data_IF_690813187684
#
_entry.id   IF_690813187684
#
_cell.length_a   1.000
_cell.length_b   1.000
_cell.length_c   1.000
_cell.angle_alpha   90.00
_cell.angle_beta   90.00
_cell.angle_gamma   90.00
#
_symmetry.space_group_name_H-M   'P 1'
#
loop_
_entity.id
_entity.type
_entity.pdbx_description
1 polymer ?
#
# COMPACT_ATOMS: atom_id res chain seq x y z
N UNK A 1 0.26 -26.62 4.79
CA UNK A 1 0.23 -25.94 6.41
C UNK A 1 -0.85 -24.78 6.26
N UNK A 2 -1.71 -24.82 7.51
CA UNK A 2 -2.92 -23.78 7.36
C UNK A 2 -2.01 -22.69 8.00
N UNK A 3 -2.58 -21.60 8.14
CA UNK A 3 -1.61 -20.51 8.54
C UNK A 3 -2.65 -19.41 8.28
N UNK A 4 -1.93 -18.54 9.61
CA UNK A 4 -2.87 -17.00 9.65
C UNK A 4 -1.80 -16.16 8.95
N UNK A 5 -2.62 -15.56 8.20
CA UNK A 5 -1.95 -14.46 7.92
C UNK A 5 -2.16 -12.81 8.16
N UNK A 6 -1.57 -11.85 8.06
CA UNK A 6 -1.74 -10.32 8.48
C UNK A 6 -1.70 -9.50 7.50
N UNK A 7 -2.19 -8.97 6.45
CA UNK A 7 -2.21 -7.83 6.01
C UNK A 7 -2.26 -6.28 6.06
N UNK A 8 -1.18 -5.70 5.96
CA UNK A 8 -1.31 -4.53 6.92
C UNK A 8 -1.63 -3.12 5.71
N UNK A 9 -2.29 -2.28 5.76
CA UNK A 9 -3.08 -1.11 5.01
C UNK A 9 -2.45 0.13 5.53
N UNK A 10 -2.74 1.49 4.99
CA UNK A 10 -2.96 2.29 5.52
C UNK A 10 -4.03 2.77 5.80
N UNK A 11 -4.45 3.48 6.86
CA UNK A 11 -5.29 4.16 7.53
C UNK A 11 -6.47 4.13 6.90
N UNK A 12 -8.17 3.91 6.48
CA UNK A 12 -9.15 3.65 5.86
C UNK A 12 -9.18 3.21 4.61
N UNK A 13 -7.74 2.03 4.37
CA UNK A 13 -8.20 1.54 2.91
C UNK A 13 -8.53 -0.39 3.65
N UNK A 14 -8.86 -0.48 4.92
CA UNK A 14 -9.53 -1.76 5.26
C UNK A 14 -10.38 -2.60 4.52
N UNK A 15 -11.17 -2.19 4.26
CA UNK A 15 -12.35 -2.33 3.31
C UNK A 15 -11.88 -2.88 2.14
N UNK A 16 -11.21 -1.84 1.13
CA UNK A 16 -10.67 -2.45 0.19
C UNK A 16 -9.81 -3.60 0.12
N UNK A 17 -8.72 -3.42 0.91
CA UNK A 17 -7.68 -4.59 1.47
C UNK A 17 -9.08 -5.81 1.68
N UNK A 18 -9.63 -5.85 2.42
CA UNK A 18 -10.68 -6.85 3.04
C UNK A 18 -11.41 -7.69 1.15
N UNK A 19 -11.51 -6.42 0.68
CA UNK A 19 -12.50 -7.22 -0.25
C UNK A 19 -11.54 -7.81 -1.36
N UNK A 20 -10.22 -7.30 -1.16
CA UNK A 20 -9.03 -7.93 -2.38
C UNK A 20 -8.77 -9.25 -1.58
N UNK A 21 -8.35 -9.70 -0.42
CA UNK A 21 -8.58 -10.88 0.14
C UNK A 21 -9.76 -11.69 0.15
N UNK A 22 -10.91 -11.61 0.25
CA UNK A 22 -12.21 -12.20 -0.29
C UNK A 22 -11.99 -12.23 -1.54
N UNK A 23 -11.63 -11.89 -2.39
CA UNK A 23 -11.76 -11.70 -4.30
C UNK A 23 -10.70 -13.26 -4.61
N UNK A 24 -9.54 -12.88 -4.03
CA UNK A 24 -8.12 -14.04 -3.86
C UNK A 24 -8.92 -15.81 -3.15
N UNK A 25 -10.00 -15.56 -2.63
CA UNK A 25 -10.64 -16.61 -2.54
C UNK A 25 -10.26 -17.06 -0.70
N UNK A 26 -9.69 -15.78 -0.31
CA UNK A 26 -9.10 -16.48 1.30
C UNK A 26 -10.29 -15.83 2.49
N UNK A 27 -10.45 -16.67 3.20
CA UNK A 27 -11.60 -16.24 4.35
C UNK A 27 -11.13 -15.07 5.46
N UNK A 28 -11.19 -13.81 5.53
CA UNK A 28 -11.12 -12.61 6.39
C UNK A 28 -11.52 -12.95 7.66
N UNK A 29 -10.73 -13.35 8.79
CA UNK A 29 -11.23 -13.46 9.70
C UNK A 29 -11.42 -12.39 11.25
N UNK A 30 -10.87 -11.29 10.79
CA UNK A 30 -11.02 -9.76 11.15
C UNK A 30 -10.13 -8.74 10.37
N UNK A 31 -10.81 -7.51 10.80
CA UNK A 31 -10.66 -6.36 10.50
C UNK A 31 -10.45 -5.37 11.35
N UNK A 32 -9.59 -5.22 11.76
CA UNK A 32 -9.06 -4.00 12.84
C UNK A 32 -8.48 -2.60 11.75
N UNK A 33 -8.15 -1.45 12.68
CA UNK A 33 -7.28 -0.12 12.17
C UNK A 33 -5.57 -0.55 11.32
N UNK A 34 -5.45 -0.30 9.88
CA UNK A 34 -4.80 -0.84 9.49
C UNK A 34 -4.24 -1.83 9.58
N UNK A 35 -5.19 -3.04 9.01
CA UNK A 35 -4.52 -4.53 8.85
C UNK A 35 -5.68 -5.11 9.14
N UNK A 36 -5.81 -6.24 8.16
CA UNK A 36 -6.38 -7.21 7.86
C UNK A 36 -6.31 -9.37 8.12
N UNK A 37 -6.78 -9.51 8.73
CA UNK A 37 -6.20 -10.99 9.07
C UNK A 37 -7.22 -11.92 8.45
N UNK A 38 -6.50 -12.78 7.73
CA UNK A 38 -7.00 -14.04 7.11
C UNK A 38 -6.40 -15.15 6.88
N UNK A 39 -7.58 -15.88 6.77
CA UNK A 39 -6.89 -17.86 6.71
C UNK A 39 -6.19 -18.18 5.37
N UNK A 40 -4.92 -18.38 5.66
CA UNK A 40 -4.30 -19.15 4.15
C UNK A 40 -3.71 -20.16 4.23
N UNK A 41 -2.70 -20.33 3.31
CA UNK A 41 -1.83 -21.42 3.43
C UNK A 41 -0.24 -21.04 3.19
N UNK A 42 0.81 -21.31 2.56
CA UNK A 42 2.01 -21.20 1.99
C UNK A 42 1.60 -20.62 0.09
N UNK A 43 0.53 -20.89 -0.36
CA UNK A 43 0.31 -20.60 -1.71
C UNK A 43 -0.60 -18.60 -1.47
N UNK A 44 -1.31 -18.76 -0.51
CA UNK A 44 -2.29 -17.59 0.04
C UNK A 44 -0.90 -16.64 0.06
N UNK A 45 0.59 -16.66 0.79
CA UNK A 45 1.50 -15.94 0.91
C UNK A 45 2.28 -15.31 -0.46
N UNK A 46 2.43 -16.22 -1.44
CA UNK A 46 2.44 -16.05 -2.63
C UNK A 46 1.78 -15.01 -3.34
N UNK A 47 0.30 -15.29 -3.61
CA UNK A 47 -0.71 -14.74 -4.23
C UNK A 47 -0.91 -13.66 -3.21
N UNK A 48 -0.79 -13.41 -1.88
CA UNK A 48 -1.20 -11.82 -1.30
C UNK A 48 -0.12 -10.83 -1.50
N UNK A 49 0.98 -11.35 -1.66
CA UNK A 49 2.52 -10.44 -1.96
C UNK A 49 2.40 -9.91 -3.36
N UNK A 50 2.07 -10.88 -4.40
CA UNK A 50 1.96 -10.89 -6.04
C UNK A 50 0.46 -9.90 -6.21
N UNK A 51 -0.66 -9.68 -5.82
CA UNK A 51 -1.75 -9.63 -5.75
C UNK A 51 -2.25 -8.61 -5.26
N UNK A 52 -1.99 -8.58 -3.28
CA UNK A 52 -3.12 -7.36 -2.79
C UNK A 52 -2.34 -6.04 -3.20
N UNK A 53 -3.04 -5.16 -3.95
CA UNK A 53 -2.80 -3.61 -4.51
C UNK A 53 -2.76 -2.72 -3.19
N UNK A 54 -4.14 -2.98 -2.13
CA UNK A 54 -4.04 -1.85 -0.99
C UNK A 54 -3.05 -1.60 -0.05
N UNK A 55 -2.48 -3.09 -0.15
CA UNK A 55 -1.40 -3.97 0.87
C UNK A 55 -0.25 -3.05 1.10
N UNK A 56 0.34 -2.58 2.61
CA UNK A 56 1.57 -2.30 2.65
C UNK A 56 2.58 -3.74 3.01
N UNK A 57 2.36 -4.84 3.70
CA UNK A 57 3.13 -5.97 3.98
C UNK A 57 2.05 -6.78 3.88
N UNK A 58 2.65 -8.34 3.61
CA UNK A 58 2.17 -9.43 4.15
C UNK A 58 2.67 -9.75 5.56
N UNK A 59 2.45 -10.79 6.30
CA UNK A 59 2.84 -11.71 7.20
C UNK A 59 2.25 -12.40 7.55
N UNK A 60 3.13 -13.98 8.10
CA UNK A 60 2.99 -14.82 8.84
C UNK A 60 2.53 -14.76 10.08
N UNK A 61 0.89 -15.22 10.36
CA UNK A 61 1.11 -14.42 12.29
C UNK A 61 1.35 -16.17 12.51
N UNK A 62 2.20 -15.82 14.14
CA UNK A 62 2.65 -16.97 14.57
C UNK A 62 1.65 -17.39 15.72
N UNK A 63 1.30 -16.03 16.99
CA UNK A 63 -0.06 -15.54 17.40
C UNK A 63 0.13 -14.78 18.30
N UNK A 64 -0.76 -14.50 19.23
CA UNK A 64 -1.32 -13.39 19.98
C UNK A 64 -1.54 -13.76 21.23
N UNK A 65 -0.63 -13.22 22.48
CA UNK A 65 -1.14 -13.38 23.92
C UNK A 65 -1.01 -11.66 24.59
N UNK A 66 -1.73 -11.77 25.61
CA UNK A 66 -1.61 -10.76 26.39
C UNK A 66 0.33 -10.61 27.35
N UNK A 67 0.48 -9.45 27.73
CA UNK A 67 1.92 -8.94 28.14
C UNK A 67 1.69 -7.50 28.09
N UNK A 68 1.83 -7.73 29.78
CA UNK A 68 2.20 -6.57 30.92
C UNK A 68 3.28 -6.42 31.54
N UNK A 69 4.04 -7.57 31.45
CA UNK A 69 5.11 -7.97 31.48
C UNK A 69 6.42 -7.96 30.58
N UNK A 70 7.50 -7.98 31.15
CA UNK A 70 8.75 -8.48 30.26
C UNK A 70 8.69 -9.48 30.19
N UNK A 71 8.67 -10.58 31.72
CA UNK A 71 8.32 -11.93 31.65
C UNK A 71 7.31 -12.43 30.87
N UNK A 72 5.87 -12.25 31.11
CA UNK A 72 4.93 -12.58 29.90
C UNK A 72 5.29 -12.34 28.67
N UNK A 73 5.79 -11.18 27.83
CA UNK A 73 5.98 -11.59 26.61
C UNK A 73 7.38 -12.33 26.35
N UNK A 74 8.21 -12.58 27.67
CA UNK A 74 9.12 -14.03 26.88
C UNK A 74 8.54 -14.90 26.91
N UNK A 75 7.66 -15.53 28.32
CA UNK A 75 7.16 -16.44 28.04
C UNK A 75 6.10 -16.99 27.04
N UNK A 76 5.41 -15.89 26.61
CA UNK A 76 4.20 -15.36 25.41
C UNK A 76 4.97 -15.83 24.24
N UNK A 77 6.37 -15.55 23.65
CA UNK A 77 7.11 -15.50 22.94
C UNK A 77 7.74 -16.82 22.52
N UNK A 78 8.31 -17.37 23.86
CA UNK A 78 9.24 -18.59 23.98
C UNK A 78 8.35 -19.88 23.44
N UNK A 79 6.54 -19.69 23.78
CA UNK A 79 5.42 -20.36 23.57
C UNK A 79 5.48 -21.04 22.35
N UNK A 80 5.77 -19.79 21.04
CA UNK A 80 5.41 -20.03 19.87
C UNK A 80 5.99 -20.78 19.26
N UNK A 81 5.70 -21.48 17.96
CA UNK A 81 6.38 -22.43 16.97
C UNK A 81 7.49 -22.18 16.15
N UNK A 82 8.52 -21.16 17.01
CA UNK A 82 9.40 -20.76 15.96
C UNK A 82 10.25 -21.70 15.28
N UNK A 83 10.61 -22.74 15.62
CA UNK A 83 11.41 -23.60 14.87
C UNK A 83 10.63 -24.67 13.69
N UNK A 84 9.34 -23.89 13.84
CA UNK A 84 8.67 -24.85 12.43
C UNK A 84 8.65 -23.74 11.03
N UNK A 85 9.16 -22.56 11.31
CA UNK A 85 9.32 -21.65 10.04
C UNK A 85 10.63 -21.56 10.35
N UNK A 86 11.48 -21.08 11.37
CA UNK A 86 13.30 -20.65 11.35
C UNK A 86 13.97 -21.76 11.85
N UNK A 87 14.93 -22.14 10.95
CA UNK A 87 16.12 -23.09 10.69
C UNK A 87 17.55 -22.56 11.84
N UNK A 88 18.38 -23.30 12.15
CA UNK A 88 19.25 -23.14 13.12
C UNK A 88 20.51 -22.24 12.46
N UNK A 89 20.50 -22.05 11.13
CA UNK A 89 21.34 -21.55 10.61
C UNK A 89 20.98 -19.71 10.14
N UNK A 90 19.33 -19.52 10.38
CA UNK A 90 19.01 -18.58 9.61
C UNK A 90 18.90 -17.54 10.58
N UNK A 91 18.88 -16.26 9.38
CA UNK A 91 19.11 -14.94 10.69
C UNK A 91 17.45 -14.01 11.00
N UNK A 92 17.46 -14.00 12.15
CA UNK A 92 16.27 -13.59 12.82
C UNK A 92 16.03 -12.23 13.81
N UNK A 93 16.28 -10.94 13.15
CA UNK A 93 16.06 -9.80 13.53
C UNK A 93 15.00 -9.65 14.01
N UNK A 94 14.64 -8.63 15.46
CA UNK A 94 13.50 -8.55 15.41
C UNK A 94 12.83 -6.97 15.61
N UNK A 95 11.83 -6.60 14.85
CA UNK A 95 11.38 -5.41 14.96
C UNK A 95 10.29 -4.75 15.35
N UNK A 96 9.24 -3.60 15.61
CA UNK A 96 7.75 -3.74 16.18
C UNK A 96 7.58 -2.64 16.63
N UNK A 97 6.49 -2.23 16.99
CA UNK A 97 5.80 -1.45 17.59
C UNK A 97 4.92 -1.83 19.07
N UNK A 98 4.99 -1.05 20.02
CA UNK A 98 4.03 -0.75 21.27
C UNK A 98 3.56 0.40 21.16
N UNK A 99 2.25 0.62 21.27
CA UNK A 99 1.19 1.53 21.28
C UNK A 99 0.04 1.46 22.72
N UNK A 100 -0.11 2.11 23.17
CA UNK A 100 -1.64 2.22 24.71
C UNK A 100 -0.94 1.00 25.36
N UNK A 101 0.04 0.85 26.23
CA UNK A 101 0.49 -0.76 26.08
C UNK A 101 1.47 -0.59 27.30
N UNK A 102 1.48 -1.46 28.62
CA UNK A 102 2.67 -0.96 29.73
C UNK A 102 3.87 -0.95 29.44
N UNK A 103 3.88 -1.80 28.21
CA UNK A 103 5.27 -2.23 27.72
C UNK A 103 5.59 -1.03 26.61
N UNK A 104 6.16 -0.22 26.85
CA UNK A 104 6.94 0.83 25.77
C UNK A 104 7.77 1.32 25.06
N UNK A 105 8.90 0.55 25.71
CA UNK A 105 10.36 0.61 25.49
C UNK A 105 10.49 -0.36 24.09
N UNK A 106 10.18 -0.17 23.00
CA UNK A 106 10.69 -0.56 21.52
C UNK A 106 11.91 -1.40 22.00
N UNK A 107 12.92 -0.71 22.00
CA UNK A 107 14.23 -1.73 22.52
C UNK A 107 14.48 -2.68 23.16
N UNK A 108 13.64 -2.35 24.35
CA UNK A 108 13.73 -3.34 25.33
C UNK A 108 12.66 -5.10 24.99
N UNK A 109 11.39 -4.39 24.24
CA UNK A 109 10.60 -5.37 23.74
C UNK A 109 11.39 -6.42 22.61
N UNK A 110 12.19 -5.67 21.82
CA UNK A 110 13.13 -6.40 20.76
C UNK A 110 14.02 -7.30 21.60
N UNK A 111 15.22 -6.77 22.50
CA UNK A 111 15.60 -7.60 23.04
C UNK A 111 15.06 -8.74 24.21
N UNK A 112 13.77 -8.66 24.63
CA UNK A 112 13.26 -10.00 25.26
C UNK A 112 13.00 -10.58 24.30
N UNK A 113 12.07 -10.41 23.01
CA UNK A 113 11.61 -11.25 22.32
C UNK A 113 12.50 -11.93 21.51
N UNK A 114 13.79 -11.33 20.98
CA UNK A 114 15.17 -11.96 20.64
C UNK A 114 15.61 -13.04 21.08
N UNK A 115 15.65 -12.28 22.80
CA UNK A 115 16.33 -13.68 23.67
C UNK A 115 14.74 -14.61 23.74
N UNK A 116 14.18 -14.91 23.83
CA UNK A 116 12.77 -15.44 23.83
C UNK A 116 12.95 -16.37 22.36
N UNK A 117 13.02 -16.01 21.36
CA UNK A 117 13.15 -16.69 20.14
C UNK A 117 14.48 -17.53 20.20
N UNK A 118 15.71 -17.38 20.71
CA UNK A 118 16.50 -17.89 20.93
C UNK A 118 16.46 -18.94 21.90
N UNK A 119 15.93 -18.86 22.76
CA UNK A 119 16.14 -19.96 23.79
C UNK A 119 14.36 -20.96 23.25
N UNK A 120 13.74 -20.62 22.75
CA UNK A 120 12.81 -21.43 22.02
C UNK A 120 13.47 -22.69 20.62
N UNK A 121 14.33 -21.84 20.06
CA UNK A 121 15.07 -22.00 19.05
C UNK A 121 16.45 -23.69 19.70
N UNK A 122 16.86 -22.59 20.84
CA UNK A 122 17.57 -23.59 21.74
C UNK A 122 17.45 -25.02 21.99
N UNK A 123 15.83 -25.12 22.95
CA UNK A 123 15.38 -26.29 23.32
C UNK A 123 15.08 -27.35 21.85
N UNK A 124 14.76 -26.61 20.72
CA UNK A 124 14.43 -27.44 19.53
C UNK A 124 16.30 -28.06 18.66
N UNK A 125 17.14 -27.31 19.05
CA UNK A 125 18.39 -27.85 17.99
C UNK A 125 19.35 -28.14 19.05
N UNK A 126 19.56 -27.73 20.24
CA UNK A 126 20.29 -28.35 21.13
C UNK A 126 21.16 -27.13 20.96
N UNK A 127 21.45 -26.25 20.60
CA UNK A 127 22.67 -25.21 20.28
C UNK A 127 22.09 -23.96 21.39
N UNK A 128 23.01 -23.42 21.86
CA UNK A 128 22.57 -22.06 22.32
C UNK A 128 22.89 -20.54 21.55
N UNK A 129 24.28 -20.60 20.86
CA UNK A 129 24.58 -20.13 19.68
C UNK A 129 23.96 -19.91 18.60
N UNK A 130 23.32 -19.28 17.43
CA UNK A 130 23.44 -19.14 16.17
C UNK A 130 23.82 -18.21 15.65
N UNK A 131 24.06 -18.73 14.17
CA UNK A 131 25.65 -18.22 13.43
C UNK A 131 24.86 -16.98 12.80
N UNK A 132 23.43 -17.22 12.48
CA UNK A 132 22.99 -15.79 11.62
C UNK A 132 23.70 -15.67 10.46
N UNK A 133 24.23 -16.89 9.58
CA UNK A 133 23.92 -16.63 8.30
C UNK A 133 23.59 -17.33 7.57
N UNK A 134 22.28 -17.88 7.34
CA UNK A 134 21.49 -18.10 6.48
C UNK A 134 20.08 -17.33 5.76
N UNK A 135 19.16 -17.78 5.56
CA UNK A 135 17.77 -17.01 5.35
C UNK A 135 17.86 -16.49 6.19
N UNK A 136 17.02 -14.72 6.10
CA UNK A 136 16.44 -14.05 6.68
C UNK A 136 14.52 -14.01 7.18
N UNK A 137 14.67 -14.50 8.33
CA UNK A 137 13.24 -14.28 8.63
C UNK A 137 13.35 -13.01 9.56
N UNK A 138 12.78 -11.30 8.97
CA UNK A 138 11.92 -10.33 9.84
C UNK A 138 11.05 -10.89 10.96
N UNK A 139 11.26 -10.56 12.40
CA UNK A 139 10.53 -11.01 12.84
C UNK A 139 9.57 -9.82 12.89
N UNK A 140 8.25 -9.41 13.36
CA UNK A 140 7.44 -8.16 13.49
C UNK A 140 6.45 -8.35 14.62
N UNK A 141 6.91 -7.44 15.23
CA UNK A 141 5.52 -7.51 16.43
C UNK A 141 4.79 -6.55 16.95
N UNK A 142 4.26 -6.50 17.03
CA UNK A 142 3.03 -5.37 17.57
C UNK A 142 2.57 -5.77 18.88
N UNK A 143 2.74 -4.80 19.60
CA UNK A 143 1.69 -4.62 20.99
C UNK A 143 0.90 -3.68 21.11
N UNK A 144 -0.55 -3.79 21.29
CA UNK A 144 -1.40 -3.00 21.22
C UNK A 144 -2.66 -3.09 22.74
N UNK A 145 -2.98 -2.09 23.10
CA UNK A 145 -3.76 -2.70 24.62
C UNK A 145 -2.91 -3.44 25.59
N UNK A 146 -1.97 -3.78 25.44
CA UNK A 146 -1.27 -4.66 26.03
C UNK A 146 -1.20 -6.42 25.51
N UNK A 147 -2.02 -6.55 24.03
CA UNK A 147 -2.02 -7.27 23.74
C UNK A 147 -0.64 -7.73 22.45
N UNK A 148 0.20 -8.51 22.52
CA UNK A 148 1.38 -8.51 21.67
C UNK A 148 0.72 -9.73 20.78
N UNK A 149 1.37 -9.59 19.55
CA UNK A 149 0.96 -10.37 18.01
C UNK A 149 2.56 -10.07 17.72
N UNK A 150 2.71 -11.91 17.47
CA UNK A 150 4.23 -11.82 16.79
C UNK A 150 3.77 -12.33 15.41
N UNK A 151 4.89 -11.78 14.65
CA UNK A 151 4.59 -12.17 13.16
C UNK A 151 6.22 -12.33 12.03
N UNK A 152 6.21 -12.59 11.00
CA UNK A 152 7.21 -13.25 10.33
C UNK A 152 6.71 -12.33 8.78
N UNK A 153 7.35 -11.49 8.73
CA UNK A 153 7.10 -10.35 7.04
C UNK A 153 7.88 -11.21 6.13
N UNK A 154 6.99 -11.53 5.00
CA UNK A 154 6.72 -12.01 4.18
C UNK A 154 7.09 -10.98 2.64
N UNK A 155 6.58 -9.75 2.74
CA UNK A 155 7.10 -8.71 1.78
C UNK A 155 8.33 -8.70 1.51
N UNK A 156 9.22 -8.45 2.66
CA UNK A 156 10.62 -7.67 2.47
C UNK A 156 10.30 -6.37 2.41
N UNK A 157 10.92 -6.06 0.99
CA UNK A 157 10.40 -4.32 0.90
C UNK A 157 8.60 -3.80 0.93
N UNK A 158 8.61 -3.18 1.52
CA UNK A 158 7.30 -2.53 0.83
C UNK A 158 6.31 -2.54 -0.23
N UNK A 159 5.11 -3.24 -0.18
CA UNK A 159 4.24 -3.29 -1.64
C UNK A 159 4.06 -2.12 -2.06
N UNK A 160 4.03 -1.32 -1.49
CA UNK A 160 4.03 0.41 -2.31
C UNK A 160 4.85 0.68 -2.84
N UNK A 161 6.16 0.39 -3.06
CA UNK A 161 7.35 0.05 -3.75
C UNK A 161 7.19 -0.82 -4.81
N UNK A 162 6.42 -0.75 -5.57
CA UNK A 162 5.48 -1.45 -7.11
C UNK A 162 7.04 -1.62 -8.24
N UNK A 163 8.39 -0.76 -8.10
CA UNK A 163 9.14 -1.38 -8.99
C UNK A 163 9.32 -0.04 -9.93
N UNK A 164 8.49 0.17 -10.80
CA UNK A 164 8.11 1.57 -12.13
C UNK A 164 8.61 2.79 -10.86
N UNK A 165 8.82 3.15 -10.12
CA UNK A 165 8.94 4.21 -9.36
C UNK A 165 10.41 4.29 -8.75
N UNK A 166 11.21 4.14 -9.48
CA UNK A 166 12.55 4.15 -9.06
C UNK A 166 12.82 5.55 -8.40
N UNK A 167 12.49 6.90 -9.12
CA UNK A 167 12.76 8.25 -8.93
C UNK A 167 11.76 8.92 -8.51
N UNK A 168 12.05 10.01 -7.25
CA UNK A 168 10.89 10.96 -6.93
C UNK A 168 11.02 12.26 -6.78
N UNK A 169 10.69 12.78 -7.71
CA UNK A 169 10.29 14.15 -6.76
C UNK A 169 10.06 14.70 -5.51
N UNK A 170 10.27 15.33 -4.65
CA UNK A 170 9.50 15.66 -3.46
C UNK A 170 9.02 14.54 -2.65
N UNK A 171 7.83 14.87 -1.98
CA UNK A 171 7.22 13.12 -1.44
C UNK A 171 6.18 13.15 -2.05
N UNK A 172 5.88 11.83 -3.31
CA UNK A 172 4.88 11.49 -4.07
C UNK A 172 4.15 10.79 -3.04
N UNK A 173 2.30 10.73 -3.43
CA UNK A 173 1.65 9.89 -3.48
C UNK A 173 1.95 8.39 -3.16
N UNK A 174 2.14 7.72 -2.30
CA UNK A 174 1.96 6.17 -2.21
C UNK A 174 1.60 5.31 -3.23
N UNK A 175 1.77 4.41 -3.52
CA UNK A 175 1.16 3.94 -4.90
C UNK A 175 -0.22 3.21 -3.92
N UNK A 176 0.02 2.29 -3.26
CA UNK A 176 -1.30 1.95 -2.92
C UNK A 176 -2.07 2.79 -2.30
N UNK A 177 -2.10 3.84 -2.02
CA UNK A 177 -3.16 5.53 -1.88
C UNK A 177 -3.50 5.58 -3.21
N UNK A 178 -3.26 5.78 -4.01
CA UNK A 178 -3.28 6.40 -5.27
C UNK A 178 -3.94 5.09 -6.14
N UNK A 179 -3.80 3.78 -6.01
CA UNK A 179 -4.48 2.86 -6.04
C UNK A 179 -6.09 3.00 -5.73
N UNK A 180 -6.33 3.43 -4.68
CA UNK A 180 -7.43 2.86 -3.56
C UNK A 180 -8.28 4.25 -4.23
N UNK A 181 -7.78 5.33 -4.59
CA UNK A 181 -8.21 6.44 -5.21
C UNK A 181 -8.44 6.49 -6.34
N UNK A 182 -8.13 5.67 -7.04
CA UNK A 182 -8.40 5.05 -8.45
C UNK A 182 -9.39 4.56 -8.72
N UNK A 183 -9.53 3.09 -7.48
CA UNK A 183 -10.50 2.28 -7.07
C UNK A 183 -11.90 3.24 -6.80
N UNK A 184 -11.38 4.04 -6.01
CA UNK A 184 -13.05 5.06 -5.61
C UNK A 184 -13.42 5.84 -6.06
N UNK A 185 -12.40 6.01 -7.44
CA UNK A 185 -12.99 7.07 -9.01
C UNK A 185 -14.07 6.15 -9.71
N UNK A 186 -13.90 4.72 -10.00
CA UNK A 186 -14.49 3.80 -10.35
C UNK A 186 -14.07 4.13 -11.94
N UNK A 187 -12.87 3.73 -12.38
CA UNK A 187 -12.90 4.29 -13.80
C UNK A 187 -13.40 3.17 -14.90
N UNK A 188 -13.56 3.46 -15.70
CA UNK A 188 -14.43 2.76 -17.04
C UNK A 188 -13.80 2.71 -18.23
N UNK A 189 -13.56 2.00 -19.06
CA UNK A 189 -13.17 1.80 -20.26
C UNK A 189 -13.81 3.22 -21.76
N UNK A 190 -14.70 3.62 -20.83
CA UNK A 190 -15.61 4.60 -22.03
C UNK A 190 -15.56 5.73 -21.16
N UNK A 191 -14.98 6.30 -20.39
CA UNK A 191 -14.81 7.26 -19.20
C UNK A 191 -13.21 7.68 -18.95
N UNK A 192 -12.67 8.59 -19.90
CA UNK A 192 -11.24 9.32 -19.57
C UNK A 192 -10.85 9.85 -17.77
N UNK A 193 -10.15 9.03 -17.52
CA UNK A 193 -9.24 9.33 -16.14
C UNK A 193 -8.72 10.33 -16.62
N UNK A 194 -8.43 11.31 -15.76
CA UNK A 194 -6.91 12.83 -15.55
C UNK A 194 -6.86 13.08 -14.48
N UNK A 195 -5.46 13.02 -14.86
CA UNK A 195 -4.80 13.67 -13.31
C UNK A 195 -4.08 15.03 -14.05
N UNK A 196 -4.36 16.02 -13.95
CA UNK A 196 -4.13 17.16 -14.16
C UNK A 196 -3.07 17.72 -13.86
N UNK A 197 -2.51 17.09 -12.36
CA UNK A 197 -1.30 17.75 -11.44
C UNK A 197 -0.30 16.39 -11.28
N UNK A 198 -0.10 15.47 -12.38
CA UNK A 198 0.02 14.07 -12.37
C UNK A 198 1.67 14.08 -11.33
N UNK A 199 2.38 14.85 -11.31
CA UNK A 199 3.70 14.68 -10.73
C UNK A 199 4.21 13.48 -11.17
N UNK A 200 4.83 12.38 -10.37
CA UNK A 200 4.90 11.29 -11.07
C UNK A 200 4.42 10.54 -11.57
N UNK A 201 2.98 10.84 -12.13
CA UNK A 201 1.95 9.94 -12.84
C UNK A 201 1.28 8.82 -11.82
N UNK A 202 1.65 8.78 -10.66
CA UNK A 202 1.22 7.71 -9.96
C UNK A 202 -0.20 7.13 -10.17
N UNK A 203 -1.16 8.19 -9.83
CA UNK A 203 -2.48 8.29 -9.73
C UNK A 203 -3.48 7.12 -11.16
N UNK A 204 -2.66 7.90 -12.31
CA UNK A 204 -2.99 7.24 -14.34
C UNK A 204 -2.24 5.89 -14.03
N UNK A 205 -1.18 5.92 -13.61
CA UNK A 205 -0.36 4.74 -13.63
C UNK A 205 -1.09 3.43 -12.39
N UNK A 206 -1.86 3.58 -11.89
CA UNK A 206 -2.35 2.88 -10.73
C UNK A 206 -3.83 2.63 -11.44
N UNK A 207 -4.18 3.36 -11.98
CA UNK A 207 -6.07 3.62 -12.46
C UNK A 207 -5.84 2.25 -14.00
N UNK A 208 -4.52 2.60 -14.18
CA UNK A 208 -4.45 1.66 -15.98
C UNK A 208 -4.03 0.32 -15.57
N UNK A 209 -3.24 0.21 -14.59
CA UNK A 209 -3.42 -1.06 -13.71
C UNK A 209 -4.22 -1.68 -13.56
N UNK A 210 -4.96 -1.17 -12.65
CA UNK A 210 -6.07 -1.52 -12.00
C UNK A 210 -6.76 -2.00 -13.27
N UNK A 211 -7.39 -1.60 -14.69
CA UNK A 211 -8.16 -1.52 -15.69
C UNK A 211 -7.67 -2.75 -16.67
N UNK A 212 -6.89 -3.29 -16.26
CA UNK A 212 -5.64 -4.00 -17.35
C UNK A 212 -5.91 -5.08 -16.23
N UNK A 213 -6.21 -5.23 -14.62
CA UNK A 213 -6.10 -6.07 -14.30
C UNK A 213 -4.79 -6.56 -13.70
N UNK A 214 -3.58 -5.73 -14.22
CA UNK A 214 -1.59 -5.99 -13.93
C UNK A 214 -1.74 -6.17 -12.32
N UNK A 215 -1.53 -7.42 -12.12
CA UNK A 215 -1.02 -7.90 -10.52
C UNK A 215 0.26 -6.54 -9.85
N UNK A 216 0.16 -5.85 -8.68
CA UNK A 216 1.15 -4.90 -8.53
C UNK A 216 2.42 -5.55 -8.15
N UNK A 217 2.58 -6.70 -7.60
CA UNK A 217 3.84 -7.29 -7.46
C UNK A 217 4.55 -8.52 -8.86
N UNK A 218 4.03 -8.61 -9.98
CA UNK A 218 4.25 -9.37 -11.02
C UNK A 218 5.47 -9.45 -10.96
N UNK A 219 6.10 -8.62 -10.98
CA UNK A 219 7.74 -8.39 -11.38
C UNK A 219 8.52 -7.76 -10.14
N UNK A 220 8.34 -8.07 -9.19
CA UNK A 220 8.74 -8.05 -7.62
C UNK A 220 9.46 -9.55 -7.25
N UNK A 221 10.44 -9.41 -6.31
CA UNK A 221 10.91 -10.32 -5.47
C UNK A 221 10.69 -9.57 -4.06
N UNK A 222 10.35 -11.15 -3.14
CA UNK A 222 9.58 -10.57 -1.56
C UNK A 222 10.44 -11.79 -0.74
N UNK A 223 10.72 -11.43 0.08
CA UNK A 223 11.63 -12.09 1.42
C UNK A 223 10.89 -13.74 1.28
N UNK A 224 9.85 -14.15 1.50
CA UNK A 224 9.38 -15.23 1.86
C UNK A 224 9.70 -16.17 0.32
N UNK A 225 10.27 -15.92 -0.73
CA UNK A 225 10.81 -16.47 -1.87
C UNK A 225 12.06 -16.97 -1.66
N UNK A 226 12.34 -16.84 -0.28
CA UNK A 226 13.81 -17.40 0.16
C UNK A 226 13.47 -18.66 1.63
N UNK A 227 12.03 -18.56 1.62
CA UNK A 227 11.64 -19.45 2.98
C UNK A 227 11.73 -21.18 2.56
N UNK A 228 12.50 -21.75 3.42
CA UNK A 228 12.40 -22.96 3.13
C UNK A 228 11.21 -23.88 3.31
N UNK A 229 10.22 -23.57 3.80
CA UNK A 229 9.07 -24.13 3.67
C UNK A 229 7.80 -23.50 2.83
N UNK A 230 8.25 -22.64 1.88
CA UNK A 230 7.33 -22.48 0.77
C UNK A 230 8.28 -22.73 -0.45
N UNK A 231 7.55 -23.48 -1.13
CA UNK A 231 8.25 -24.34 -2.18
C UNK A 231 8.23 -22.96 -3.36
N UNK A 232 9.48 -22.93 -4.54
CA UNK A 232 9.72 -22.03 -5.72
C UNK A 232 8.22 -22.52 -6.28
N UNK A 233 8.26 -23.23 -6.80
CA UNK A 233 7.09 -23.58 -7.54
C UNK A 233 5.41 -22.95 -6.68
N UNK A 234 5.30 -22.64 -6.52
CA UNK A 234 4.09 -21.29 -5.83
C UNK A 234 4.48 -20.42 -6.15
N UNK A 235 5.66 -19.75 -6.07
CA UNK A 235 6.09 -18.25 -6.22
C UNK A 235 5.82 -18.19 -8.15
N UNK A 236 6.20 -19.39 -8.78
CA UNK A 236 6.49 -19.47 -10.33
C UNK A 236 5.07 -19.21 -10.91
N UNK A 237 3.85 -20.16 -10.10
CA UNK A 237 2.43 -20.54 -10.49
C UNK A 237 1.69 -19.21 -10.09
N UNK A 238 2.05 -18.24 -8.83
CA UNK A 238 1.57 -17.24 -8.53
C UNK A 238 1.98 -16.32 -9.81
N UNK A 239 3.22 -16.06 -10.36
CA UNK A 239 3.69 -15.11 -11.36
C UNK A 239 3.03 -15.21 -12.64
N UNK A 240 2.99 -16.63 -12.83
CA UNK A 240 2.12 -17.16 -14.44
C UNK A 240 0.62 -16.89 -14.09
N UNK A 241 -0.21 -16.79 -12.68
CA UNK A 241 -1.43 -16.72 -12.87
C UNK A 241 -1.56 -14.79 -12.93
N UNK A 242 -0.63 -14.24 -12.57
CA UNK A 242 -0.56 -12.55 -12.73
C UNK A 242 -0.72 -12.39 -13.79
N UNK A 243 0.56 -13.12 -14.95
CA UNK A 243 0.19 -12.34 -15.85
C UNK A 243 -1.03 -13.24 -16.75
N UNK A 244 -1.50 -14.14 -16.72
CA UNK A 244 -2.52 -14.90 -17.31
C UNK A 244 -4.00 -13.93 -16.93
N UNK A 245 -3.77 -13.29 -15.92
CA UNK A 245 -4.99 -12.75 -15.26
C UNK A 245 -5.22 -11.09 -16.43
N UNK A 246 -3.92 -10.57 -17.08
CA UNK A 246 -3.99 -9.48 -17.63
C UNK A 246 -4.82 -9.77 -18.81
N UNK A 247 -5.72 -8.15 -18.48
CA UNK A 247 -6.05 -8.02 -19.89
C UNK A 247 -6.00 -6.93 -21.13
N UNK A 248 -6.10 -6.40 -22.26
CA UNK A 248 -5.82 -5.57 -23.00
C UNK A 248 -7.28 -4.59 -22.33
N UNK A 249 -7.62 -3.55 -22.17
CA UNK A 249 -8.30 -2.88 -21.74
C UNK A 249 -8.16 -1.51 -22.76
N UNK A 250 -9.70 -1.14 -23.18
CA UNK A 250 -9.31 0.30 -24.22
C UNK A 250 -9.25 1.52 -22.88
N UNK A 251 -9.36 1.54 -21.88
CA UNK A 251 -9.11 1.97 -20.79
C UNK A 251 -8.60 3.44 -21.45
N UNK A 252 -8.83 4.43 -20.85
CA UNK A 252 -7.37 5.76 -21.54
C UNK A 252 -7.30 6.51 -19.86
N UNK A 253 -6.12 7.05 -19.73
CA UNK A 253 -5.99 7.70 -18.51
C UNK A 253 -4.66 9.04 -19.46
N UNK A 254 -5.03 10.41 -18.87
CA UNK A 254 -4.26 11.47 -19.16
C UNK A 254 -3.62 11.71 -17.76
N UNK A 255 -2.09 11.83 -18.03
CA UNK A 255 -1.59 12.45 -16.70
C UNK A 255 -0.57 14.14 -17.72
N UNK A 256 -1.03 14.92 -16.45
CA UNK A 256 -0.47 16.38 -17.39
C UNK A 256 0.10 16.77 -15.80
N UNK A 257 1.11 17.54 -16.51
CA UNK A 257 1.60 18.65 -15.28
C UNK A 257 1.66 19.87 -15.80
N UNK A 258 2.34 20.86 -15.06
CA UNK A 258 2.68 22.05 -15.45
C UNK A 258 4.60 22.21 -15.73
N UNK A 259 4.66 21.32 -14.92
CA UNK A 259 6.29 21.05 -15.07
C UNK A 259 6.66 20.17 -15.84
N UNK A 260 7.82 20.42 -16.73
CA UNK A 260 8.35 19.35 -17.88
C UNK A 260 9.33 18.67 -17.16
N UNK A 261 9.84 18.73 -15.80
CA UNK A 261 10.93 17.55 -15.41
C UNK A 261 9.91 16.56 -14.73
N UNK A 262 8.89 17.08 -14.31
CA UNK A 262 7.58 15.98 -13.86
C UNK A 262 7.09 15.32 -14.62
N UNK A 263 6.58 16.01 -16.05
CA UNK A 263 6.13 15.40 -17.20
C UNK A 263 7.08 14.43 -17.94
N UNK A 264 8.56 14.47 -18.32
CA UNK A 264 9.79 13.56 -18.39
C UNK A 264 9.98 12.47 -17.36
N UNK A 265 9.59 12.28 -15.86
CA UNK A 265 9.49 11.52 -14.65
C UNK A 265 7.46 10.42 -15.06
N UNK A 266 6.72 11.09 -15.02
CA UNK A 266 5.83 10.27 -15.74
C UNK A 266 5.99 9.08 -16.76
N UNK A 267 5.94 9.91 -17.75
CA UNK A 267 6.50 9.53 -19.30
C UNK A 267 7.47 8.07 -18.89
N UNK A 268 8.41 8.30 -17.95
CA UNK A 268 9.39 7.24 -17.37
C UNK A 268 8.71 5.96 -16.61
N UNK A 269 7.77 6.63 -15.73
CA UNK A 269 7.23 5.69 -14.48
C UNK A 269 5.94 4.81 -15.75
N UNK A 270 5.39 5.06 -16.35
CA UNK A 270 4.39 4.56 -17.42
C UNK A 270 5.12 3.28 -18.38
N UNK A 271 6.12 3.81 -19.03
CA UNK A 271 6.89 3.04 -19.63
C UNK A 271 7.07 1.84 -18.34
N UNK A 272 8.48 2.02 -17.26
CA UNK A 272 8.70 1.05 -16.28
C UNK A 272 6.90 0.36 -15.77
N UNK A 273 5.94 1.00 -15.92
CA UNK A 273 4.90 0.27 -15.58
C UNK A 273 4.25 -0.66 -16.08
N UNK A 274 4.40 -0.36 -17.58
CA UNK A 274 4.00 -1.49 -19.13
C UNK A 274 2.76 -1.01 -19.28
N UNK A 275 1.97 0.56 -19.24
CA UNK A 275 0.88 0.77 -19.43
C UNK A 275 0.77 2.02 -20.66
N UNK A 276 1.72 2.27 -21.26
CA UNK A 276 2.43 3.23 -21.90
C UNK A 276 0.94 3.20 -23.22
N UNK A 277 0.39 2.09 -23.46
CA UNK A 277 -1.16 2.04 -24.26
C UNK A 277 -2.16 2.89 -24.14
N UNK A 278 -1.95 2.50 -22.22
CA UNK A 278 -3.35 3.34 -21.69
C UNK A 278 -3.63 4.66 -20.90
N UNK A 279 -2.11 5.45 -20.81
CA UNK A 279 -1.74 6.65 -19.82
C UNK A 279 -0.92 7.02 -21.22
N UNK A 280 -1.57 8.75 -21.48
CA UNK A 280 -0.93 9.31 -22.02
C UNK A 280 -0.19 10.47 -21.22
N UNK A 281 0.87 11.13 -21.45
CA UNK A 281 1.53 12.54 -20.28
C UNK A 281 1.95 13.43 -21.73
N UNK A 282 2.01 14.09 -21.15
CA UNK A 282 1.71 15.81 -21.77
C UNK A 282 2.05 16.81 -20.80
N UNK A 283 2.90 17.76 -21.22
CA UNK A 283 2.78 18.93 -20.50
C UNK A 283 1.37 20.12 -20.67
N UNK A 284 0.91 20.41 -19.83
CA UNK A 284 -0.73 21.17 -19.08
C UNK A 284 -0.71 21.76 -18.18
N UNK A 285 -1.56 23.14 -17.98
CA UNK A 285 -1.55 24.16 -17.01
C UNK A 285 -3.03 22.82 -16.31
N UNK A 286 -3.17 22.54 -15.33
CA UNK A 286 -4.72 22.17 -15.08
C UNK A 286 -5.66 23.11 -14.79
N UNK A 287 -5.31 24.36 -15.07
CA UNK A 287 -6.40 25.58 -14.87
C UNK A 287 -7.14 25.98 -16.49
N UNK A 288 -6.37 24.88 -17.50
CA UNK A 288 -6.65 25.13 -18.67
C UNK A 288 -7.20 23.94 -19.15
N UNK A 289 -7.64 23.19 -19.15
CA UNK A 289 -7.78 21.58 -19.54
C UNK A 289 -9.06 21.53 -20.10
N UNK A 290 -9.14 21.04 -21.24
CA UNK A 290 -10.33 21.01 -21.81
C UNK A 290 -10.92 19.58 -21.97
N UNK A 291 -12.83 19.88 -21.85
CA UNK A 291 -13.37 18.26 -21.99
C UNK A 291 -13.30 17.67 -23.58
N UNK A 292 -13.76 18.50 -24.54
CA UNK A 292 -13.54 18.33 -25.83
C UNK A 292 -14.58 17.58 -25.70
N UNK A 293 -15.75 17.65 -25.10
CA UNK A 293 -17.09 16.85 -25.74
C UNK A 293 -16.87 15.20 -24.80
N UNK A 294 -15.65 14.97 -24.16
CA UNK A 294 -15.88 13.88 -23.85
C UNK A 294 -15.74 13.45 -22.03
N UNK A 295 -16.53 12.36 -22.39
CA UNK A 295 -17.21 11.88 -20.67
C UNK A 295 -16.03 11.71 -19.90
N UNK A 296 -15.86 12.13 -18.45
CA UNK A 296 -14.67 12.19 -18.17
C UNK A 296 -14.50 12.17 -16.05
N UNK A 297 -13.32 11.90 -15.78
CA UNK A 297 -13.09 11.40 -14.29
C UNK A 297 -11.75 12.66 -14.01
N UNK A 298 -11.65 13.48 -13.19
CA UNK A 298 -10.76 13.92 -12.98
C UNK A 298 -10.36 13.22 -11.07
N UNK A 299 -8.77 12.90 -11.11
CA UNK A 299 -8.40 12.23 -10.12
C UNK A 299 -7.30 12.97 -9.63
N UNK A 300 -7.01 13.64 -8.86
CA UNK A 300 -5.63 14.58 -8.56
C UNK A 300 -5.55 14.89 -7.38
N UNK A 301 -4.21 15.25 -6.85
CA UNK A 301 -3.42 15.18 -5.75
C UNK A 301 -2.95 16.56 -5.73
N UNK A 302 -3.08 17.97 -5.73
CA UNK A 302 -3.10 18.72 -6.04
C UNK A 302 -1.87 19.36 -4.88
N UNK A 303 -0.61 20.02 -4.96
CA UNK A 303 0.32 20.54 -3.92
C UNK A 303 -0.43 21.15 -2.15
N UNK A 304 0.17 21.10 -0.92
CA UNK A 304 -0.62 21.72 -0.22
C UNK A 304 0.08 22.94 0.19
N UNK A 305 0.99 23.50 0.00
CA UNK A 305 1.94 24.19 0.23
C UNK A 305 2.54 24.50 1.50
N UNK A 306 2.54 22.31 1.64
CA UNK A 306 3.99 22.40 2.78
C UNK A 306 5.27 21.85 2.26
N UNK A 307 5.25 21.60 1.09
CA UNK A 307 6.66 21.03 0.22
C UNK A 307 6.48 21.62 -1.57
N UNK A 308 5.72 22.15 -1.81
CA UNK A 308 5.84 22.76 -3.37
C UNK A 308 5.04 24.33 -2.92
N UNK A 309 5.74 25.43 -3.32
CA UNK A 309 5.23 26.76 -2.73
C UNK A 309 5.00 27.04 -1.22
N UNK A 310 3.68 27.66 -1.07
CA UNK A 310 3.15 28.42 -0.10
C UNK A 310 1.77 27.91 0.19
N UNK A 311 1.30 28.22 1.21
CA UNK A 311 0.04 27.69 1.96
C UNK A 311 -1.01 28.49 0.96
N UNK A 312 -0.44 29.80 0.70
CA UNK A 312 -1.03 30.85 0.20
C UNK A 312 -1.63 30.63 -1.34
N UNK A 313 -0.29 30.27 -2.02
CA UNK A 313 -0.17 29.88 -3.52
C UNK A 313 -1.46 28.55 -3.96
N UNK A 314 -1.31 27.49 -2.79
CA UNK A 314 -2.06 26.51 -2.54
C UNK A 314 -3.69 26.87 -2.98
N UNK A 315 -3.81 27.46 -2.00
CA UNK A 315 -5.32 28.40 -1.61
C UNK A 315 -5.63 29.18 -2.98
N UNK A 316 -4.78 30.44 -3.66
CA UNK A 316 -5.33 30.65 -5.26
C UNK A 316 -5.39 29.23 -5.99
N UNK A 317 -4.74 28.48 -5.92
CA UNK A 317 -4.83 27.57 -7.16
C UNK A 317 -6.12 26.63 -7.03
N UNK A 318 -6.11 25.99 -5.62
CA UNK A 318 -8.04 25.78 -5.12
C UNK A 318 -9.14 26.46 -5.67
N UNK A 319 -9.20 27.78 -5.60
CA UNK A 319 -9.99 29.04 -6.35
C UNK A 319 -9.97 28.29 -7.80
N UNK A 320 -9.10 28.86 -8.60
CA UNK A 320 -8.62 28.42 -10.01
C UNK A 320 -9.11 27.30 -10.64
N UNK A 321 -8.99 26.29 -9.84
CA UNK A 321 -9.24 25.02 -10.54
C UNK A 321 -10.34 24.49 -10.01
N UNK A 322 -10.90 24.80 -8.82
CA UNK A 322 -12.04 24.45 -8.35
C UNK A 322 -13.17 25.41 -9.31
N UNK A 323 -13.02 26.93 -9.77
CA UNK A 323 -13.49 27.29 -10.97
C UNK A 323 -13.97 26.72 -12.44
N UNK A 324 -12.51 26.44 -12.69
CA UNK A 324 -12.23 25.61 -13.47
C UNK A 324 -12.93 24.53 -14.05
N UNK A 325 -12.90 23.44 -12.79
CA UNK A 325 -12.96 21.88 -12.85
C UNK A 325 -14.90 22.03 -13.07
N UNK A 326 -15.24 22.88 -12.45
CA UNK A 326 -16.59 22.66 -12.11
C UNK A 326 -17.53 23.10 -13.35
N UNK A 327 -16.79 23.58 -14.66
CA UNK A 327 -17.26 24.08 -15.78
C UNK A 327 -17.07 23.41 -16.66
N UNK A 328 -16.34 21.79 -16.64
CA UNK A 328 -15.87 20.88 -16.98
C UNK A 328 -17.42 19.88 -17.05
N UNK A 329 -18.25 20.13 -17.10
CA UNK A 329 -19.80 19.25 -17.14
C UNK A 329 -19.69 18.68 -18.06
N UNK A 330 -20.11 17.18 -18.50
CA UNK A 330 -20.62 16.74 -17.03
C UNK A 330 -19.38 15.20 -16.06
N UNK A 331 -18.13 15.90 -16.14
CA UNK A 331 -16.79 15.30 -15.65
C UNK A 331 -17.26 15.37 -14.04
N UNK A 332 -16.64 14.19 -13.37
CA UNK A 332 -16.82 13.94 -11.80
C UNK A 332 -15.04 14.38 -11.12
N UNK A 333 -15.14 15.28 -10.38
CA UNK A 333 -14.01 15.62 -9.65
C UNK A 333 -13.55 14.36 -8.44
N UNK A 334 -12.40 13.71 -7.90
CA UNK A 334 -11.99 13.42 -6.52
C UNK A 334 -10.51 14.46 -6.08
N UNK A 335 -10.73 15.15 -5.63
CA UNK A 335 -9.09 15.67 -5.22
C UNK A 335 -9.00 14.96 -3.90
N UNK A 336 -7.43 15.00 -3.65
CA UNK A 336 -6.74 14.43 -2.46
C UNK A 336 -6.00 15.57 -2.17
N UNK A 337 -6.22 15.82 -0.47
CA UNK A 337 -5.58 16.87 -0.17
C UNK A 337 -5.42 16.94 1.42
N UNK A 338 -4.11 17.38 2.11
CA UNK A 338 -4.24 17.34 3.47
C UNK A 338 -4.89 18.85 4.27
N UNK A 339 -4.86 19.51 3.21
CA UNK A 339 -5.09 20.96 3.59
C UNK A 339 -7.07 20.90 4.02
N UNK A 340 -7.08 21.96 5.04
CA UNK A 340 -8.22 21.34 5.98
C UNK A 340 -9.59 22.43 5.40
N UNK A 341 -8.68 23.54 4.96
CA UNK A 341 -10.13 24.11 4.00
C UNK A 341 -10.05 24.33 2.64
N UNK A 342 -10.20 23.58 2.41
CA UNK A 342 -9.29 22.73 0.90
C UNK A 342 -11.15 23.34 0.12
N UNK A 343 -12.51 23.29 0.95
CA UNK A 343 -13.54 22.89 0.07
C UNK A 343 -14.11 24.71 0.06
N UNK A 344 -13.62 25.51 1.03
CA UNK A 344 -14.05 26.90 0.99
C UNK A 344 -12.90 27.24 -0.29
N UNK A 345 -11.88 27.23 -0.27
CA UNK A 345 -11.15 27.84 -1.31
C UNK A 345 -11.70 26.69 -3.07
N UNK A 346 -11.63 25.51 -2.81
CA UNK A 346 -12.43 25.07 -4.59
C UNK A 346 -13.87 25.98 -4.31
N UNK A 347 -14.65 26.32 -3.84
CA UNK A 347 -15.95 27.00 -3.95
C UNK A 347 -16.92 26.39 -3.97
N UNK A 348 -16.50 24.98 -3.45
CA UNK A 348 -18.20 24.24 -3.28
C UNK A 348 -18.10 22.71 -2.62
N UNK A 349 -19.36 22.81 -1.73
CA UNK A 349 -19.49 21.65 -0.55
C UNK A 349 -18.75 20.47 -1.29
N UNK A 350 -18.07 19.04 -1.41
CA UNK A 350 -18.47 18.23 -1.77
C UNK A 350 -19.32 17.18 -1.56
N UNK A 351 -19.68 16.35 -2.23
CA UNK A 351 -21.00 15.64 -2.21
C UNK A 351 -20.52 14.47 -1.62
N UNK A 352 -19.38 13.94 -0.88
CA UNK A 352 -18.32 12.49 -0.05
C UNK A 352 -17.14 13.43 0.15
N UNK A 353 -16.75 13.17 1.76
CA UNK A 353 -15.43 13.27 2.18
C UNK A 353 -14.84 11.79 2.73
N UNK A 354 -14.03 11.33 2.38
CA UNK A 354 -13.29 10.13 2.95
C UNK A 354 -11.98 10.68 3.25
N UNK A 355 -11.90 10.85 4.73
CA UNK A 355 -10.38 10.87 5.37
C UNK A 355 -9.79 9.51 5.41
N UNK A 356 -8.47 9.77 4.31
CA UNK A 356 -7.18 8.81 4.76
C UNK A 356 -5.89 9.08 5.33
N UNK A 357 -4.74 8.24 4.93
CA UNK A 357 -3.60 8.81 4.86
C UNK A 357 -2.62 8.67 4.35
N UNK A 358 -1.37 9.75 3.78
CA UNK A 358 -0.56 9.22 3.47
C UNK A 358 0.48 9.03 4.21
N UNK A 359 1.10 8.12 4.45
CA UNK A 359 1.71 7.98 5.50
C UNK A 359 1.32 8.04 7.06
N UNK A 360 2.34 9.56 7.84
CA UNK A 360 1.33 9.66 8.66
C UNK A 360 0.21 10.88 8.36
N UNK A 361 0.39 11.29 7.43
CA UNK A 361 0.08 12.79 6.95
C UNK A 361 -1.56 12.26 6.92
N UNK A 362 -2.75 12.78 8.11
CA UNK A 362 -4.24 12.77 7.47
C UNK A 362 -4.43 13.47 6.17
N UNK A 363 -4.70 12.98 5.60
CA UNK A 363 -5.33 13.56 3.91
C UNK A 363 -6.89 13.57 3.68
N UNK A 364 -7.29 14.54 2.88
CA UNK A 364 -8.72 14.02 2.42
C UNK A 364 -9.55 14.04 1.69
N UNK A 365 -10.39 12.72 0.94
CA UNK A 365 -10.50 12.77 -0.51
C UNK A 365 -12.17 12.70 -0.78
N UNK A 366 -11.76 14.82 -0.67
CA UNK A 366 -13.01 15.52 -1.59
C UNK A 366 -13.81 14.89 -2.66
N UNK A 367 -14.99 14.08 -2.80
CA UNK A 367 -15.56 13.75 -4.13
C UNK A 367 -17.00 14.41 -4.65
N UNK A 368 -16.70 15.17 -5.90
CA UNK A 368 -17.90 16.20 -6.12
C UNK A 368 -18.90 15.03 -7.64
N UNK A 369 -19.56 14.47 -7.83
CA UNK A 369 -20.27 13.61 -8.68
C UNK A 369 -21.11 14.52 -9.60
N UNK A 370 -21.35 14.24 -10.74
CA UNK A 370 -22.21 14.42 -12.09
C UNK A 370 -23.84 14.07 -11.10
N UNK A 371 -24.53 15.53 -11.18
CA UNK A 371 -25.49 15.28 -11.05
C UNK A 371 -26.46 15.08 -12.27
#
# INVERSE_FOLDING_TARGET
MKLQLVATCLFGLEHLLGEEIEALGYERISTIDGRVTFSGDCEAVALSNIFLRYAERVFIKLGSFRAESFEELFEGTRALPWPDFIGKDDIFPVKGHAIKSKLHSVPDCQAIIKKAVVRAMSARYGIETFPEVGTKYQIEFFILNDEATLMIDTSGTALHKRGYRKDALGAPIRETLAAAIAATSRPRDNVLLWDPMCGSGTIAIEAAMLMRRIAPGRSRHFAAEEFSFIGKKLWDSAREEAFDTEIDSPFEAFASDIDGDAVKLAEKNVRLAGVEKNVKVFLADARKIAAEGRRGTIVTNPPYGERLGTVKEAEALYREIGEHFRSLSPWQVYVITSHPSFERFYGKKADKVRKLYNGMLPCYLYQYFKK
#
